data_IF_135851443765
#
_entry.id   IF_135851443765
#
_cell.length_a   1.000
_cell.length_b   1.000
_cell.length_c   1.000
_cell.angle_alpha   90.00
_cell.angle_beta   90.00
_cell.angle_gamma   90.00
#
_symmetry.space_group_name_H-M   'P 1'
#
loop_
_entity.id
_entity.type
_entity.pdbx_description
1 polymer ?
#
# COMPACT_ATOMS: atom_id res chain seq x y z
N UNK A 1 -71.40 -0.92 -24.01
CA UNK A 1 -70.97 -0.20 -25.13
C UNK A 1 -70.32 0.54 -25.70
N UNK A 2 -69.89 0.61 -26.56
CA UNK A 2 -68.29 1.26 -27.71
C UNK A 2 -67.03 1.28 -26.50
N UNK A 3 -66.21 0.76 -26.53
CA UNK A 3 -64.71 1.09 -27.82
C UNK A 3 -64.41 2.41 -27.80
N UNK A 4 -62.60 2.05 -27.25
CA UNK A 4 -62.41 2.80 -28.81
C UNK A 4 -60.97 3.00 -28.17
N UNK A 5 -60.58 1.76 -29.03
CA UNK A 5 -58.54 1.78 -29.17
C UNK A 5 -57.82 3.07 -29.80
N UNK A 6 -56.95 3.33 -29.53
CA UNK A 6 -55.96 4.09 -30.47
C UNK A 6 -54.85 4.00 -30.31
N UNK A 7 -54.30 3.28 -31.20
CA UNK A 7 -52.46 3.57 -31.96
C UNK A 7 -52.05 4.72 -31.40
N UNK A 8 -50.71 4.73 -31.45
CA UNK A 8 -49.58 5.65 -31.66
C UNK A 8 -48.26 4.47 -32.07
N UNK A 9 -47.53 5.30 -32.58
CA UNK A 9 -46.55 4.70 -33.39
C UNK A 9 -44.95 4.47 -33.55
N UNK A 10 -44.57 3.52 -34.01
CA UNK A 10 -43.27 3.37 -34.67
C UNK A 10 -42.25 4.61 -34.60
N UNK A 11 -40.92 4.74 -34.56
CA UNK A 11 -40.38 5.57 -35.43
C UNK A 11 -38.97 5.23 -35.16
N UNK A 12 -37.79 4.29 -35.59
CA UNK A 12 -37.14 4.56 -36.39
C UNK A 12 -35.43 5.21 -36.46
N UNK A 13 -34.95 4.37 -36.61
CA UNK A 13 -32.81 4.39 -36.47
C UNK A 13 -32.45 5.80 -37.27
N UNK A 14 -31.99 6.27 -36.64
CA UNK A 14 -30.30 7.17 -36.93
C UNK A 14 -29.03 6.19 -36.47
N UNK A 15 -28.64 6.18 -38.43
CA UNK A 15 -27.49 5.82 -38.21
C UNK A 15 -26.80 7.37 -38.52
N UNK A 16 -25.83 7.75 -37.73
CA UNK A 16 -24.83 8.70 -37.56
C UNK A 16 -23.37 8.84 -38.00
N UNK A 17 -23.45 8.71 -39.59
CA UNK A 17 -21.73 9.08 -40.13
C UNK A 17 -20.80 10.11 -39.45
N UNK A 18 -19.95 9.20 -39.38
CA UNK A 18 -18.36 10.38 -39.83
C UNK A 18 -17.42 10.72 -37.87
N UNK A 19 -16.38 10.97 -37.76
CA UNK A 19 -15.37 11.89 -38.88
C UNK A 19 -13.76 10.77 -39.05
N UNK A 20 -13.48 10.93 -40.08
CA UNK A 20 -12.12 10.85 -40.60
C UNK A 20 -11.11 10.96 -39.68
N UNK A 21 -10.19 10.03 -39.54
CA UNK A 21 -8.80 10.88 -38.64
C UNK A 21 -7.65 11.22 -39.77
N UNK A 22 -7.04 12.28 -39.37
CA UNK A 22 -5.64 12.88 -39.98
C UNK A 22 -4.32 12.32 -39.43
N UNK A 23 -3.80 11.34 -40.44
CA UNK A 23 -2.44 11.04 -40.66
C UNK A 23 -1.82 12.34 -39.74
N UNK A 24 -1.43 12.00 -38.88
CA UNK A 24 -0.04 12.44 -38.04
C UNK A 24 1.22 12.19 -37.97
N UNK A 25 2.20 13.48 -38.56
CA UNK A 25 3.71 12.86 -39.08
C UNK A 25 4.56 12.30 -38.18
N UNK A 26 5.58 11.20 -38.42
CA UNK A 26 6.29 10.86 -37.57
C UNK A 26 7.55 11.75 -37.99
N UNK A 27 7.91 12.74 -36.77
CA UNK A 27 8.69 13.16 -36.87
C UNK A 27 9.64 12.70 -35.80
N UNK A 28 11.00 12.04 -36.89
CA UNK A 28 12.21 11.83 -35.88
C UNK A 28 12.70 12.35 -35.22
N UNK A 29 12.99 12.50 -33.69
CA UNK A 29 13.95 12.94 -33.04
C UNK A 29 14.13 12.10 -31.93
N UNK A 30 14.93 11.67 -31.93
CA UNK A 30 16.01 11.75 -30.67
C UNK A 30 17.89 11.05 -31.24
N UNK A 31 18.73 12.19 -31.08
CA UNK A 31 20.15 11.61 -31.12
C UNK A 31 20.60 12.08 -29.81
N UNK A 32 20.77 10.56 -28.96
CA UNK A 32 21.63 10.52 -27.95
C UNK A 32 22.56 10.15 -27.61
N UNK A 33 23.85 10.50 -27.78
CA UNK A 33 25.23 10.19 -28.07
C UNK A 33 25.49 9.42 -26.45
N UNK A 34 25.78 8.18 -26.88
CA UNK A 34 26.53 7.56 -25.56
C UNK A 34 27.89 8.39 -24.99
N UNK A 35 27.74 8.79 -23.90
CA UNK A 35 29.21 8.98 -23.56
C UNK A 35 29.15 7.44 -22.10
N UNK A 36 30.49 7.09 -22.92
CA UNK A 36 31.08 5.98 -21.63
C UNK A 36 31.85 6.19 -21.10
N UNK A 37 31.75 6.46 -19.44
CA UNK A 37 32.40 6.62 -18.30
C UNK A 37 33.05 5.65 -18.01
N UNK A 38 34.52 5.42 -17.97
CA UNK A 38 35.16 3.65 -17.49
C UNK A 38 35.86 4.39 -16.52
N UNK A 39 35.44 4.17 -15.50
CA UNK A 39 35.51 4.82 -13.91
C UNK A 39 36.00 3.44 -13.01
N UNK A 40 37.32 2.82 -13.57
CA UNK A 40 38.24 1.85 -12.46
C UNK A 40 38.33 2.59 -10.98
N UNK A 41 37.76 1.67 -10.16
CA UNK A 41 38.18 1.97 -8.85
C UNK A 41 38.95 0.81 -8.22
N UNK A 42 39.93 0.80 -7.31
CA UNK A 42 40.40 -0.42 -6.99
C UNK A 42 40.50 -1.27 -6.01
N UNK A 43 40.97 -2.68 -6.38
CA UNK A 43 40.80 -3.08 -4.54
C UNK A 43 41.25 -2.80 -3.67
N UNK A 44 41.15 -3.03 -1.89
CA UNK A 44 42.34 -2.63 -1.31
C UNK A 44 41.36 -3.72 -0.03
N UNK A 45 41.97 -4.94 0.28
CA UNK A 45 42.36 -5.47 1.52
C UNK A 45 41.17 -5.39 2.84
N UNK A 46 40.62 -7.04 2.56
CA UNK A 46 41.21 -7.62 4.24
C UNK A 46 41.79 -6.84 5.27
N UNK A 47 40.43 -7.09 6.28
CA UNK A 47 40.74 -7.07 7.56
C UNK A 47 39.81 -8.40 8.42
N UNK A 48 40.64 -9.18 8.90
CA UNK A 48 40.18 -10.08 9.67
C UNK A 48 39.05 -9.97 10.84
N UNK A 49 38.62 -10.90 11.66
CA UNK A 49 38.22 -11.30 13.10
C UNK A 49 37.93 -10.61 13.95
N UNK A 50 36.98 -11.26 14.61
CA UNK A 50 36.80 -10.73 15.96
C UNK A 50 34.94 -11.40 16.84
N UNK A 51 35.10 -12.60 16.65
CA UNK A 51 34.79 -13.08 17.73
C UNK A 51 33.10 -12.80 18.61
N UNK A 52 32.24 -13.96 17.95
CA UNK A 52 30.78 -14.04 19.65
C UNK A 52 31.49 -13.83 20.71
N UNK A 53 30.53 -13.60 21.51
CA UNK A 53 30.04 -13.40 22.96
C UNK A 53 28.93 -14.55 23.25
N UNK A 54 29.60 -15.03 23.78
CA UNK A 54 29.00 -16.52 24.50
C UNK A 54 27.46 -16.38 25.18
N UNK A 55 26.47 -16.79 24.81
CA UNK A 55 25.44 -17.11 25.55
C UNK A 55 25.15 -17.86 26.66
N UNK A 56 25.32 -16.78 28.18
CA UNK A 56 25.22 -17.52 29.30
C UNK A 56 23.81 -18.22 29.53
N UNK A 57 24.31 -19.65 29.88
CA UNK A 57 23.12 -20.57 30.05
C UNK A 57 23.12 -20.09 31.80
N UNK A 58 21.61 -19.80 31.71
CA UNK A 58 21.18 -19.53 33.33
C UNK A 58 19.84 -20.67 33.28
N UNK A 59 19.83 -21.42 34.18
CA UNK A 59 19.13 -22.41 35.12
C UNK A 59 17.65 -21.90 35.17
N UNK A 60 16.84 -23.00 34.99
CA UNK A 60 15.23 -22.72 35.66
C UNK A 60 15.17 -23.12 37.14
N UNK A 61 14.32 -22.16 37.80
CA UNK A 61 13.28 -22.53 38.68
C UNK A 61 12.39 -21.36 39.55
N UNK A 62 11.21 -21.34 39.12
CA UNK A 62 9.98 -21.22 40.47
C UNK A 62 8.86 -20.36 39.80
N UNK A 63 7.86 -21.05 39.48
CA UNK A 63 6.61 -20.83 39.62
C UNK A 63 6.45 -21.16 41.24
N UNK A 64 5.39 -19.96 41.48
CA UNK A 64 3.78 -20.00 41.50
C UNK A 64 3.10 -18.37 41.05
N UNK A 65 2.31 -18.55 40.71
CA UNK A 65 1.12 -17.65 41.53
C UNK A 65 0.28 -17.64 40.66
N UNK A 66 -0.84 -18.34 40.48
CA UNK A 66 -2.08 -18.25 40.16
C UNK A 66 -2.92 -16.85 39.72
N UNK A 67 -2.14 -15.63 39.02
CA UNK A 67 -2.39 -14.27 38.87
C UNK A 67 -3.98 -14.64 37.70
N UNK A 68 -4.78 -14.41 38.16
CA UNK A 68 -6.08 -14.72 37.17
C UNK A 68 -5.69 -13.43 36.06
N UNK A 69 -5.69 -13.93 34.94
CA UNK A 69 -5.36 -12.86 33.94
C UNK A 69 -6.66 -11.71 34.03
N UNK A 70 -6.49 -10.60 34.20
CA UNK A 70 -7.31 -9.24 34.39
C UNK A 70 -7.86 -9.41 32.68
N UNK A 71 -8.86 -9.54 32.27
CA UNK A 71 -9.48 -9.11 30.87
C UNK A 71 -8.72 -7.80 30.39
N UNK A 72 -8.30 -7.78 29.29
CA UNK A 72 -7.93 -6.73 28.76
C UNK A 72 -9.02 -5.67 28.50
N UNK A 73 -8.18 -4.97 28.98
CA UNK A 73 -9.13 -3.41 29.53
C UNK A 73 -9.53 -3.44 27.47
N UNK A 74 -10.62 -3.29 27.25
CA UNK A 74 -11.14 -2.81 26.33
C UNK A 74 -11.08 -1.20 25.46
N UNK A 75 -9.05 -0.95 25.11
CA UNK A 75 -8.71 -0.31 24.91
C UNK A 75 -9.39 0.25 24.08
N UNK A 76 -9.71 1.46 24.06
CA UNK A 76 -10.52 2.47 23.11
C UNK A 76 -9.80 2.05 21.96
N UNK A 77 -10.51 1.30 20.68
CA UNK A 77 -10.11 1.31 19.26
C UNK A 77 -9.99 2.71 19.12
N UNK A 78 -9.90 3.37 19.30
CA UNK A 78 -9.50 5.10 19.15
C UNK A 78 -9.64 4.71 17.33
N UNK A 79 -10.32 5.11 16.43
CA UNK A 79 -11.00 4.97 15.21
C UNK A 79 -9.85 5.81 14.58
N UNK A 80 -8.70 5.41 13.72
CA UNK A 80 -7.59 5.53 13.16
C UNK A 80 -8.44 6.28 12.04
N UNK A 81 -7.68 7.36 11.54
CA UNK A 81 -7.94 8.15 10.38
C UNK A 81 -6.42 8.63 9.51
N UNK A 82 -6.81 8.93 8.65
CA UNK A 82 -5.47 9.36 7.80
C UNK A 82 -5.38 10.33 8.19
N UNK A 83 -4.20 11.13 7.93
CA UNK A 83 -3.65 12.33 8.54
C UNK A 83 -3.50 13.67 7.11
N UNK A 84 -4.83 14.70 7.41
CA UNK A 84 -4.61 15.89 6.23
C UNK A 84 -3.40 16.20 6.24
N UNK A 85 -1.94 16.60 7.41
CA UNK A 85 -1.20 17.05 6.75
C UNK A 85 -0.34 16.46 6.80
N UNK A 86 -0.53 15.02 6.61
CA UNK A 86 0.51 13.72 6.09
C UNK A 86 0.09 13.19 4.79
N UNK A 87 -0.11 13.62 3.84
CA UNK A 87 -1.10 13.40 2.50
C UNK A 87 -0.36 14.25 1.56
N UNK A 88 -0.13 13.44 0.11
CA UNK A 88 0.15 13.90 -0.57
C UNK A 88 -0.65 14.63 -1.80
N UNK A 89 -0.52 15.55 -2.60
CA UNK A 89 -1.14 16.30 -2.99
C UNK A 89 -1.83 16.01 -3.95
N UNK A 90 -1.90 14.48 -4.14
CA UNK A 90 -2.98 14.03 -5.27
C UNK A 90 -3.82 12.94 -4.44
N UNK A 91 -4.03 12.64 -3.00
CA UNK A 91 -4.94 12.29 -2.37
C UNK A 91 -5.35 12.91 -1.65
N UNK A 92 -6.80 12.31 -1.99
CA UNK A 92 -8.34 13.11 -1.36
C UNK A 92 -8.55 12.36 -0.03
N UNK A 93 -9.14 13.30 0.99
CA UNK A 93 -9.33 12.69 2.35
C UNK A 93 -10.89 12.83 2.16
N UNK A 94 -11.92 11.51 2.55
CA UNK A 94 -13.37 11.63 3.13
C UNK A 94 -13.45 13.12 4.02
N UNK A 95 -14.50 13.17 3.90
CA UNK A 95 -14.87 14.37 5.68
C UNK A 95 -14.90 13.92 7.05
N UNK A 96 -14.83 12.31 6.70
CA UNK A 96 -14.43 11.58 8.16
C UNK A 96 -12.88 11.34 8.54
N UNK A 97 -11.91 11.87 7.50
CA UNK A 97 -10.55 10.98 6.99
C UNK A 97 -10.36 9.42 7.00
N UNK A 98 -11.46 9.25 7.16
CA UNK A 98 -10.83 7.59 7.16
C UNK A 98 -10.82 6.67 5.92
N UNK A 99 -10.90 7.06 4.56
CA UNK A 99 -11.24 7.26 3.29
C UNK A 99 -9.93 7.64 2.66
N UNK A 100 -9.38 7.56 1.98
CA UNK A 100 -8.55 7.92 0.66
C UNK A 100 -9.21 7.89 -0.75
N UNK A 101 -8.46 8.87 -1.50
CA UNK A 101 -8.64 8.20 -2.84
C UNK A 101 -7.37 9.27 -3.53
N UNK A 102 -6.96 8.74 -4.66
CA UNK A 102 -5.83 8.90 -5.34
C UNK A 102 -6.60 9.69 -6.87
N UNK A 103 -6.00 10.59 -6.78
CA UNK A 103 -6.51 11.08 -8.24
C UNK A 103 -5.08 11.95 -9.00
N UNK A 104 -4.26 10.46 -9.41
CA UNK A 104 -2.59 10.87 -10.11
C UNK A 104 -3.03 11.15 -11.62
N UNK A 105 -2.42 12.13 -12.13
CA UNK A 105 -2.56 12.20 -13.50
C UNK A 105 -1.30 11.64 -14.33
N UNK A 106 -0.21 11.69 -13.13
CA UNK A 106 1.48 10.78 -13.65
C UNK A 106 1.69 10.05 -13.21
N UNK A 107 2.11 8.86 -13.63
CA UNK A 107 2.47 7.51 -13.57
C UNK A 107 3.51 7.81 -12.73
N UNK A 108 4.87 8.79 -13.42
CA UNK A 108 5.90 8.88 -12.28
C UNK A 108 5.98 9.10 -11.03
N UNK A 109 4.56 10.19 -10.29
CA UNK A 109 4.51 10.76 -9.58
C UNK A 109 4.28 10.00 -8.14
N UNK A 110 4.91 9.59 -7.36
CA UNK A 110 4.33 9.00 -5.86
C UNK A 110 3.67 10.27 -5.14
N UNK A 111 2.86 9.24 -4.46
CA UNK A 111 1.79 9.86 -3.46
C UNK A 111 1.51 8.91 -2.34
N UNK A 112 1.64 9.54 -1.00
CA UNK A 112 1.85 8.94 0.11
C UNK A 112 0.69 9.77 1.25
N UNK A 113 0.37 8.27 1.84
CA UNK A 113 -0.74 9.46 3.22
C UNK A 113 -0.15 8.30 4.34
N UNK A 114 -0.42 8.95 6.15
CA UNK A 114 0.02 8.29 6.58
C UNK A 114 -1.02 8.61 7.62
N UNK A 115 -1.48 7.80 8.37
CA UNK A 115 -2.12 7.59 9.54
C UNK A 115 -2.14 8.77 10.78
N UNK A 116 -2.79 8.94 11.25
CA UNK A 116 -2.45 10.51 12.13
C UNK A 116 -1.98 9.84 13.27
N UNK A 117 -2.03 8.47 13.82
CA UNK A 117 -1.39 7.70 14.95
C UNK A 117 -0.85 6.82 14.80
N UNK A 118 0.31 6.46 15.70
CA UNK A 118 0.57 4.67 15.49
C UNK A 118 0.13 4.00 15.65
N UNK A 119 0.25 2.81 15.16
CA UNK A 119 -0.92 1.42 15.66
C UNK A 119 0.33 0.35 15.75
N UNK A 120 0.08 -0.49 16.86
CA UNK A 120 0.48 -2.03 16.74
C UNK A 120 -0.43 -3.11 15.64
N UNK A 121 -1.79 -2.77 15.61
CA UNK A 121 -2.32 -3.22 14.59
C UNK A 121 -3.61 -2.33 13.92
N UNK A 122 -3.76 -2.62 12.09
CA UNK A 122 -4.64 -1.66 11.68
C UNK A 122 -4.78 -2.40 10.52
N UNK A 123 -6.45 -2.08 10.34
CA UNK A 123 -6.99 -2.72 9.04
C UNK A 123 -7.30 -1.45 8.19
N UNK A 124 -7.27 -2.24 6.91
CA UNK A 124 -7.72 -1.30 5.66
C UNK A 124 -8.65 -1.93 4.64
N UNK A 125 -9.73 -1.70 4.49
CA UNK A 125 -10.65 -2.29 3.04
C UNK A 125 -9.74 -1.59 1.85
N UNK A 126 -9.68 -2.00 1.07
CA UNK A 126 -9.62 -1.79 -0.51
C UNK A 126 -10.78 -1.46 -1.13
N UNK A 127 -11.06 -0.38 -1.54
CA UNK A 127 -12.89 -0.15 -1.67
C UNK A 127 -12.75 -0.25 -3.40
N UNK A 128 -10.85 0.18 -3.79
CA UNK A 128 -10.59 0.57 -4.71
C UNK A 128 -9.25 0.02 -5.24
N UNK A 129 -8.81 -1.14 -5.84
CA UNK A 129 -7.29 -1.73 -6.01
C UNK A 129 -6.66 -0.25 -7.08
N UNK A 130 -7.65 0.31 -7.76
CA UNK A 130 -7.23 1.77 -8.60
C UNK A 130 -6.30 1.19 -9.68
N UNK A 131 -5.67 1.58 -10.85
CA UNK A 131 -5.35 1.35 -12.20
C UNK A 131 -3.65 1.53 -11.89
N UNK A 132 -2.76 1.39 -13.13
CA UNK A 132 -1.64 2.00 -13.41
C UNK A 132 -0.46 1.86 -11.90
N UNK A 133 0.47 1.87 -12.18
CA UNK A 133 1.73 1.91 -11.27
C UNK A 133 1.06 0.36 -9.75
N UNK A 134 2.22 1.24 -9.12
CA UNK A 134 1.88 0.35 -7.56
C UNK A 134 1.72 1.02 -6.81
N UNK A 135 1.06 0.15 -5.62
CA UNK A 135 0.14 0.37 -4.33
C UNK A 135 0.94 -0.71 -3.70
N UNK A 136 1.68 0.34 -2.16
CA UNK A 136 2.60 -0.25 -1.22
C UNK A 136 1.18 -0.36 -0.21
N UNK A 137 1.18 -0.86 1.20
CA UNK A 137 0.61 -1.02 2.45
C UNK A 137 1.21 -1.27 3.28
N UNK A 138 1.44 -0.27 4.36
CA UNK A 138 2.15 -1.58 5.63
C UNK A 138 2.70 -0.04 6.80
N UNK A 139 3.86 -0.39 6.87
CA UNK A 139 4.19 0.42 8.32
C UNK A 139 5.34 1.79 7.96
N UNK A 140 5.44 3.14 7.67
CA UNK A 140 6.48 3.79 8.05
C UNK A 140 6.85 4.72 9.59
N UNK A 141 8.27 4.84 9.49
CA UNK A 141 8.41 5.79 10.94
C UNK A 141 8.01 7.49 10.38
N UNK A 142 7.52 7.98 11.46
CA UNK A 142 7.06 9.36 10.94
C UNK A 142 8.03 10.43 10.38
N UNK A 143 9.07 10.22 11.29
CA UNK A 143 10.67 10.73 9.85
C UNK A 143 11.16 10.90 8.61
N UNK A 144 10.61 9.23 8.34
CA UNK A 144 11.02 8.64 7.28
C UNK A 144 9.99 9.01 6.24
N UNK A 145 8.50 9.63 6.75
CA UNK A 145 7.34 9.71 5.19
C UNK A 145 7.71 10.97 4.83
N UNK A 146 7.52 10.60 3.28
CA UNK A 146 7.68 11.94 2.19
C UNK A 146 6.19 11.72 1.46
N UNK A 147 5.28 12.83 1.52
CA UNK A 147 3.81 12.72 1.41
C UNK A 147 3.85 12.58 -0.40
N UNK A 148 5.08 12.84 -1.34
CA UNK A 148 4.89 13.00 -2.27
C UNK A 148 6.19 12.67 -3.15
N UNK A 149 6.83 11.55 -2.38
CA UNK A 149 7.91 10.87 -2.73
C UNK A 149 8.57 9.56 -2.38
N UNK A 150 9.76 9.50 -2.09
CA UNK A 150 10.31 7.98 -1.62
C UNK A 150 10.22 7.82 0.15
N UNK A 151 8.91 7.63 0.87
CA UNK A 151 8.57 7.06 1.82
C UNK A 151 9.26 5.56 2.05
N UNK A 152 10.12 5.54 3.12
CA UNK A 152 10.83 4.32 3.14
C UNK A 152 10.14 3.15 4.58
N UNK A 153 9.38 2.61 4.37
CA UNK A 153 8.76 1.50 5.03
C UNK A 153 8.81 -0.12 5.10
N UNK A 154 7.75 -0.32 6.10
CA UNK A 154 7.55 -2.40 5.99
C UNK A 154 6.38 -2.09 5.64
N UNK A 155 6.12 -2.59 3.79
CA UNK A 155 5.51 -2.42 3.03
C UNK A 155 4.83 -4.08 2.24
N UNK A 156 3.50 -4.23 1.84
CA UNK A 156 2.97 -5.27 1.17
C UNK A 156 2.62 -4.56 0.21
N UNK A 157 3.18 -4.81 -1.06
CA UNK A 157 3.21 -4.75 -2.86
C UNK A 157 1.41 -5.34 -2.68
N UNK A 158 0.82 -4.74 -3.05
CA UNK A 158 -1.21 -5.22 -3.39
C UNK A 158 -1.12 -5.28 -4.95
N UNK A 159 -0.80 -6.55 -5.47
CA UNK A 159 -0.79 -7.04 -6.78
C UNK A 159 -2.34 -6.79 -7.53
N UNK A 160 -2.64 -6.23 -8.06
CA UNK A 160 -4.44 -6.33 -8.81
C UNK A 160 -4.60 -7.94 -9.49
N UNK A 161 -5.21 -8.50 -8.92
CA UNK A 161 -5.30 -9.87 -9.13
C UNK A 161 -6.39 -10.17 -10.85
N UNK A 162 -6.48 -9.01 -11.15
CA UNK A 162 -6.91 -9.45 -12.85
C UNK A 162 -5.98 -8.67 -13.85
N UNK A 163 -4.55 -8.76 -14.03
CA UNK A 163 -3.03 -8.36 -14.04
C UNK A 163 -2.56 -9.60 -14.38
N UNK A 164 -3.38 -10.01 -15.82
CA UNK A 164 -2.50 -11.51 -16.19
C UNK A 164 -1.42 -11.42 -15.94
N UNK A 165 -0.53 -11.69 -15.80
CA UNK A 165 1.21 -12.23 -15.72
C UNK A 165 2.08 -10.72 -14.55
N UNK A 166 1.42 -10.59 -13.32
CA UNK A 166 2.01 -9.96 -12.44
C UNK A 166 2.75 -10.81 -11.57
N UNK A 167 3.94 -10.87 -11.91
CA UNK A 167 4.79 -11.87 -11.00
C UNK A 167 5.18 -10.57 -9.64
N UNK A 168 4.62 -10.71 -8.61
CA UNK A 168 5.33 -10.24 -7.29
C UNK A 168 6.27 -10.37 -6.77
N UNK A 169 6.71 -10.15 -5.62
CA UNK A 169 8.18 -10.50 -5.40
C UNK A 169 7.54 -11.11 -4.06
N UNK A 170 8.29 -11.13 -2.87
CA UNK A 170 8.07 -12.01 -1.79
C UNK A 170 7.51 -11.14 -0.44
N UNK A 171 7.35 -10.10 -0.94
CA UNK A 171 6.38 -8.73 -0.43
C UNK A 171 5.29 -8.44 -1.33
N UNK A 172 4.77 -9.28 -1.94
CA UNK A 172 3.26 -8.94 -2.72
C UNK A 172 2.04 -9.78 -2.52
N UNK A 173 1.26 -9.55 -2.42
CA UNK A 173 0.20 -10.33 -2.91
C UNK A 173 -0.79 -9.78 -3.49
N UNK A 174 -1.82 -10.95 -4.20
CA UNK A 174 -2.77 -10.30 -4.71
C UNK A 174 -3.76 -9.89 -3.81
N UNK A 175 -4.34 -8.71 -4.82
CA UNK A 175 -6.14 -8.00 -4.10
C UNK A 175 -7.03 -8.35 -4.92
N UNK A 176 -8.21 -7.53 -4.19
CA UNK A 176 -9.77 -7.28 -5.15
C UNK A 176 -10.19 -6.43 -4.27
N UNK A 177 -11.13 -5.44 -5.10
CA UNK A 177 -11.98 -4.47 -4.25
C UNK A 177 -12.97 -5.67 -3.23
N UNK A 178 -12.92 -4.91 -2.08
CA UNK A 178 -13.36 -5.04 -0.69
C UNK A 178 -12.73 -6.12 -0.17
N UNK A 179 -11.72 -6.64 -0.65
CA UNK A 179 -10.75 -6.89 0.26
C UNK A 179 -10.36 -6.67 1.26
N UNK A 180 -9.75 -6.92 2.95
CA UNK A 180 -8.81 -6.67 3.71
C UNK A 180 -8.01 -6.58 4.17
N UNK A 181 -7.06 -5.94 4.45
CA UNK A 181 -5.83 -6.34 4.94
C UNK A 181 -5.33 -5.88 6.13
N UNK A 182 -5.22 -6.67 6.90
CA UNK A 182 -4.95 -6.23 8.54
C UNK A 182 -3.35 -6.48 8.44
N UNK A 183 -2.20 -5.46 8.94
CA UNK A 183 -1.22 -5.74 9.27
C UNK A 183 -0.61 -5.18 10.73
N UNK A 184 -0.13 -6.41 11.56
CA UNK A 184 0.41 -6.16 12.83
C UNK A 184 1.68 -5.60 12.94
N UNK A 185 2.39 -5.38 14.31
CA UNK A 185 3.35 -4.94 14.30
C UNK A 185 3.77 -5.90 15.92
N UNK A 186 3.88 -7.06 15.70
CA UNK A 186 4.70 -7.76 17.48
C UNK A 186 5.78 -7.46 17.71
N UNK A 187 5.41 -6.17 18.37
CA UNK A 187 6.75 -5.78 19.00
C UNK A 187 8.03 -6.54 19.93
N UNK A 188 6.48 -7.75 21.16
CA UNK A 188 7.35 -8.68 21.50
C UNK A 188 8.56 -9.59 20.81
N UNK A 189 7.92 -10.26 19.56
CA UNK A 189 8.63 -10.95 18.67
C UNK A 189 9.55 -10.07 17.56
N UNK A 190 9.71 -8.66 17.67
CA UNK A 190 10.51 -7.60 16.74
C UNK A 190 9.51 -8.13 15.13
N UNK A 191 8.69 -8.96 15.04
CA UNK A 191 7.84 -8.93 13.63
C UNK A 191 7.11 -7.63 12.92
N UNK A 192 6.62 -8.01 11.93
CA UNK A 192 5.37 -7.76 11.20
C UNK A 192 5.04 -8.29 10.48
N UNK A 193 3.57 -8.35 10.49
CA UNK A 193 3.08 -9.93 10.00
C UNK A 193 1.34 -9.11 8.71
N UNK A 194 1.42 -9.62 7.87
CA UNK A 194 0.55 -9.26 7.15
C UNK A 194 -0.55 -10.06 6.76
N UNK A 195 -2.21 -10.23 6.40
CA UNK A 195 -3.09 -11.00 6.42
C UNK A 195 -3.92 -10.47 5.94
N UNK A 196 -4.61 -11.07 4.87
CA UNK A 196 -6.04 -11.19 3.64
C UNK A 196 -7.10 -11.05 4.37
N UNK A 197 -7.95 -10.65 4.29
CA UNK A 197 -9.62 -11.25 5.21
C UNK A 197 -8.81 -12.28 6.32
N UNK A 198 -8.11 -12.21 7.44
CA UNK A 198 -8.15 -12.44 8.57
C UNK A 198 -7.19 -13.76 8.34
N UNK A 199 -6.55 -14.43 6.99
CA UNK A 199 -5.44 -15.47 6.59
C UNK A 199 -4.43 -14.61 6.49
N UNK A 200 -2.82 -15.40 7.05
CA UNK A 200 -1.52 -15.13 6.70
C UNK A 200 -1.80 -15.44 5.26
N UNK A 201 -0.80 -14.20 4.65
CA UNK A 201 -0.43 -13.87 3.23
C UNK A 201 1.45 -14.45 3.02
N UNK A 202 1.91 -15.07 4.31
CA UNK A 202 3.34 -15.23 4.47
C UNK A 202 4.24 -14.28 4.00
N UNK A 203 3.78 -12.65 4.30
CA UNK A 203 4.65 -11.99 4.14
C UNK A 203 5.13 -11.75 5.76
N UNK A 204 6.34 -11.42 6.10
CA UNK A 204 6.89 -10.85 7.26
C UNK A 204 8.35 -10.30 7.26
N UNK A 205 7.93 -9.71 8.14
CA UNK A 205 9.46 -8.65 8.28
C UNK A 205 10.26 -8.82 9.81
N UNK A 206 11.27 -9.26 9.84
CA UNK A 206 11.88 -9.66 10.84
C UNK A 206 12.88 -8.41 11.75
N UNK A 207 13.24 -8.85 12.98
CA UNK A 207 14.21 -7.73 13.48
C UNK A 207 13.51 -6.33 13.19
N UNK A 208 11.96 -6.14 13.14
CA UNK A 208 11.72 -4.72 13.54
C UNK A 208 11.58 -4.25 14.83
N UNK A 209 12.26 -3.03 14.82
CA UNK A 209 12.47 -2.23 16.38
C UNK A 209 11.29 -2.01 17.04
N UNK A 210 11.29 -1.80 18.04
CA UNK A 210 9.99 -1.37 18.84
C UNK A 210 9.64 -0.05 18.84
N UNK A 211 10.19 0.66 17.91
CA UNK A 211 9.73 1.99 17.82
C UNK A 211 8.28 2.49 17.49
N UNK A 212 7.35 3.48 17.87
CA UNK A 212 6.62 4.09 17.06
C UNK A 212 5.87 3.80 15.71
N UNK A 213 5.33 3.02 15.20
CA UNK A 213 5.29 3.21 13.61
C UNK A 213 3.78 3.54 13.25
N UNK A 214 3.77 3.83 12.35
CA UNK A 214 2.48 4.28 11.28
C UNK A 214 2.24 4.20 9.82
N UNK A 215 0.39 3.64 10.05
CA UNK A 215 0.17 2.89 9.30
C UNK A 215 0.31 4.06 7.74
N UNK A 216 0.55 3.61 6.83
CA UNK A 216 0.78 4.27 5.30
C UNK A 216 0.64 3.43 4.18
N UNK A 217 0.09 4.21 3.21
CA UNK A 217 -0.07 3.82 1.77
C UNK A 217 1.08 4.67 0.77
N UNK A 218 1.26 4.10 0.07
CA UNK A 218 2.42 4.87 -1.01
C UNK A 218 2.19 4.08 -2.34
N UNK A 219 2.09 5.20 -3.19
CA UNK A 219 1.05 4.34 -4.24
C UNK A 219 1.57 5.63 -5.25
N UNK A 220 1.69 5.23 -7.05
CA UNK A 220 1.76 6.22 -7.80
C UNK A 220 0.50 5.23 -9.02
N UNK A 221 -0.49 4.64 -8.32
CA UNK A 221 -1.61 4.10 -9.07
C UNK A 221 -2.80 4.78 -8.61
N UNK A 222 -3.28 5.17 -9.85
CA UNK A 222 -4.53 6.46 -10.11
C UNK A 222 -6.00 5.69 -9.78
N UNK A 223 -6.81 6.34 -9.12
CA UNK A 223 -8.16 6.11 -8.34
C UNK A 223 -8.38 4.72 -7.62
N UNK A 224 -7.35 4.31 -6.84
CA UNK A 224 -6.99 4.10 -5.62
C UNK A 224 -7.67 4.71 -4.94
N UNK A 225 -8.67 3.59 -4.02
CA UNK A 225 -9.33 4.20 -3.03
C UNK A 225 -9.82 2.94 -2.11
N UNK A 226 -9.30 3.67 -0.59
CA UNK A 226 -9.44 2.47 0.72
C UNK A 226 -9.48 3.29 2.03
N UNK A 227 -9.97 2.41 2.54
CA UNK A 227 -10.91 2.79 3.81
C UNK A 227 -10.11 2.10 5.27
N UNK A 228 -9.62 3.20 6.16
CA UNK A 228 -9.26 2.40 7.71
C UNK A 228 -10.24 2.11 7.98
N UNK A 229 -10.31 1.04 8.67
CA UNK A 229 -11.30 0.02 9.62
C UNK A 229 -10.76 0.67 11.31
#
# INVERSE_FOLDING_TARGET
MAHSALDLPSAAAAEGEAPVTPHNNQDECDSTKETQVDGKIDEADDVADAREPEQKKHKPLSTPTNAQPSSPSTTDLQALSWDGDHCGDHVRLSNKTNTMETCILDPEQWNCVLASQAASTFRVRLDNVGRGGDLWVGYCKKDSFVPNGSTRGRFCQILRASAANVTGDETSHPFEDGDVLTVTHHRANHTILFQKNGQDIGIEYEHVTDEPRYPAVVTNSDRVSMTLL
#
